data_IF_461301429724
#
_entry.id   IF_461301429724
#
_cell.length_a   1.000
_cell.length_b   1.000
_cell.length_c   1.000
_cell.angle_alpha   90.00
_cell.angle_beta   90.00
_cell.angle_gamma   90.00
#
_symmetry.space_group_name_H-M   'P 1'
#
loop_
_entity.id
_entity.type
_entity.pdbx_description
1 polymer ?
#
# COMPACT_ATOMS: atom_id res chain seq x y z
N UNK A 1 69.83 -7.37 -14.19
CA UNK A 1 70.99 -6.21 -14.82
C UNK A 1 71.19 -6.52 -16.50
N UNK A 2 70.52 -5.11 -16.60
CA UNK A 2 70.75 -4.41 -18.26
C UNK A 2 68.92 -5.25 -19.07
N UNK A 3 68.81 -4.40 -20.10
CA UNK A 3 68.71 -3.29 -20.24
C UNK A 3 67.85 -3.42 -21.42
N UNK A 4 66.95 -2.00 -21.06
CA UNK A 4 66.53 -1.29 -22.20
C UNK A 4 66.30 -1.35 -23.63
N UNK A 5 65.50 -1.31 -24.77
CA UNK A 5 63.75 -0.23 -24.71
C UNK A 5 64.00 -0.81 -26.65
N UNK A 6 62.24 0.12 -26.80
CA UNK A 6 62.91 0.78 -28.14
C UNK A 6 62.00 -0.27 -29.06
N UNK A 7 61.53 0.45 -30.34
CA UNK A 7 60.45 1.54 -30.36
C UNK A 7 59.92 1.41 -31.74
N UNK A 8 58.56 1.72 -32.41
CA UNK A 8 58.05 2.26 -33.60
C UNK A 8 58.19 1.30 -34.88
N UNK A 9 57.02 1.51 -35.55
CA UNK A 9 55.94 2.43 -35.71
C UNK A 9 55.08 2.01 -36.83
N UNK A 10 54.18 2.74 -37.27
CA UNK A 10 53.30 3.24 -38.98
C UNK A 10 53.09 2.05 -39.45
N UNK A 11 51.90 1.90 -40.04
CA UNK A 11 51.13 2.93 -40.80
C UNK A 11 50.00 2.49 -41.13
N UNK A 12 48.73 3.28 -41.43
CA UNK A 12 47.53 2.92 -42.03
C UNK A 12 47.15 2.43 -43.72
N UNK A 13 46.89 1.85 -43.76
CA UNK A 13 46.10 1.51 -45.29
C UNK A 13 44.93 1.21 -45.09
N UNK A 14 43.89 1.87 -45.50
CA UNK A 14 42.09 1.86 -46.06
C UNK A 14 42.32 1.13 -47.27
N UNK A 15 42.06 0.61 -48.02
CA UNK A 15 41.23 -0.29 -49.09
C UNK A 15 40.76 -1.32 -49.34
N UNK A 16 39.41 -0.45 -49.22
CA UNK A 16 38.05 -1.13 -50.09
C UNK A 16 37.88 -1.18 -51.46
N UNK A 17 38.00 -2.53 -52.09
CA UNK A 17 37.70 -3.06 -53.05
C UNK A 17 36.71 -4.35 -53.05
N UNK A 18 35.41 -4.19 -53.33
CA UNK A 18 34.55 -4.78 -53.75
C UNK A 18 34.48 -5.46 -55.32
N UNK A 19 34.42 -6.38 -55.61
CA UNK A 19 33.51 -7.16 -56.43
C UNK A 19 33.32 -8.67 -56.60
N UNK A 20 32.08 -8.75 -57.38
CA UNK A 20 31.09 -10.10 -57.24
C UNK A 20 31.77 -11.19 -58.15
N UNK A 21 31.18 -12.30 -57.77
CA UNK A 21 30.25 -13.27 -58.58
C UNK A 21 31.21 -14.40 -59.39
N UNK A 22 31.74 -15.47 -59.18
CA UNK A 22 31.31 -16.81 -59.95
C UNK A 22 32.01 -18.25 -59.96
N UNK A 23 31.07 -18.80 -59.71
CA UNK A 23 31.68 -20.46 -59.94
C UNK A 23 32.38 -21.29 -59.18
N UNK A 24 31.79 -22.53 -58.12
CA UNK A 24 31.94 -23.49 -57.84
C UNK A 24 31.16 -24.35 -56.78
N UNK A 25 30.51 -25.19 -56.45
CA UNK A 25 29.53 -25.46 -55.78
C UNK A 25 30.56 -25.92 -54.17
N UNK A 26 30.27 -24.70 -53.17
CA UNK A 26 30.50 -25.40 -51.78
C UNK A 26 29.67 -25.84 -51.33
N UNK A 27 29.66 -26.80 -50.60
CA UNK A 27 28.33 -27.53 -50.22
C UNK A 27 27.59 -26.10 -48.85
N UNK A 28 26.30 -26.20 -48.67
CA UNK A 28 25.83 -25.15 -48.10
C UNK A 28 26.02 -26.24 -46.60
N UNK A 29 27.13 -25.74 -45.51
CA UNK A 29 27.50 -25.99 -44.55
C UNK A 29 26.48 -24.73 -43.83
N UNK A 30 24.95 -25.64 -43.55
CA UNK A 30 24.12 -25.32 -42.54
C UNK A 30 24.52 -24.95 -41.76
N UNK A 31 25.51 -23.76 -41.35
CA UNK A 31 25.78 -22.98 -40.18
C UNK A 31 24.24 -22.27 -39.68
N UNK A 32 23.48 -23.03 -38.62
CA UNK A 32 22.35 -23.09 -37.76
C UNK A 32 23.17 -22.11 -36.90
N UNK A 33 23.40 -20.61 -36.77
CA UNK A 33 23.64 -20.40 -36.23
C UNK A 33 22.51 -20.39 -34.64
N UNK A 34 22.61 -21.29 -33.74
CA UNK A 34 22.09 -21.41 -32.85
C UNK A 34 22.16 -20.81 -32.17
N UNK A 35 20.80 -19.49 -32.01
CA UNK A 35 21.60 -18.51 -31.93
C UNK A 35 21.13 -18.19 -30.16
N UNK A 36 22.55 -18.01 -29.31
CA UNK A 36 23.08 -18.16 -28.18
C UNK A 36 22.06 -16.77 -27.53
N UNK A 37 20.69 -16.12 -27.83
CA UNK A 37 20.10 -14.86 -27.43
C UNK A 37 19.98 -15.18 -26.35
N UNK A 38 20.45 -13.92 -25.20
CA UNK A 38 19.94 -13.92 -23.99
C UNK A 38 18.76 -13.10 -23.40
N UNK A 39 17.63 -13.29 -22.96
CA UNK A 39 16.59 -12.07 -22.83
C UNK A 39 17.06 -11.13 -21.75
N UNK A 40 16.94 -9.84 -22.24
CA UNK A 40 17.29 -8.82 -20.93
C UNK A 40 15.98 -7.99 -21.38
N UNK A 41 15.39 -8.05 -20.11
CA UNK A 41 13.98 -7.80 -19.54
C UNK A 41 14.21 -6.90 -18.50
N UNK A 42 13.39 -5.74 -18.86
CA UNK A 42 13.25 -4.14 -17.70
C UNK A 42 12.15 -4.40 -17.45
N UNK A 43 11.56 -4.10 -15.99
CA UNK A 43 10.54 -3.27 -15.45
C UNK A 43 11.05 -2.04 -14.81
N UNK A 44 10.08 -1.34 -15.76
CA UNK A 44 10.10 0.77 -15.20
C UNK A 44 9.11 0.93 -14.29
N UNK A 45 8.91 0.59 -13.00
CA UNK A 45 7.84 1.26 -12.75
C UNK A 45 7.11 2.99 -13.37
N UNK A 46 5.79 2.91 -12.63
CA UNK A 46 5.33 4.14 -12.65
C UNK A 46 5.90 5.16 -12.21
N UNK A 47 5.65 6.80 -12.84
CA UNK A 47 6.48 7.67 -12.11
C UNK A 47 5.39 8.21 -11.94
N UNK A 48 5.29 8.73 -10.33
CA UNK A 48 4.26 8.96 -9.70
C UNK A 48 4.58 10.92 -9.77
N UNK A 49 3.03 11.64 -10.02
CA UNK A 49 3.25 13.09 -9.97
C UNK A 49 3.97 13.62 -8.59
N UNK A 50 5.22 14.35 -8.78
CA UNK A 50 5.82 14.63 -7.77
C UNK A 50 5.41 15.80 -7.04
N UNK A 51 5.51 15.14 -5.50
CA UNK A 51 5.59 15.93 -4.07
C UNK A 51 3.38 16.07 -3.93
N UNK A 52 2.98 14.57 -3.65
CA UNK A 52 1.81 14.45 -3.56
C UNK A 52 1.85 13.42 -2.43
N UNK A 53 0.89 13.90 -1.41
CA UNK A 53 0.38 12.54 -0.16
C UNK A 53 -1.02 12.51 -0.57
N UNK A 54 -1.64 11.67 -0.65
CA UNK A 54 -3.02 11.46 -1.17
C UNK A 54 -3.45 10.38 -0.09
N UNK A 55 -4.75 10.44 -0.14
CA UNK A 55 -5.67 9.36 0.50
C UNK A 55 -6.71 8.90 -0.42
N UNK A 56 -7.22 7.95 -0.11
CA UNK A 56 -8.15 7.13 -1.61
C UNK A 56 -9.24 6.10 -0.42
N UNK A 57 -10.35 6.15 -0.58
CA UNK A 57 -11.00 5.23 0.29
C UNK A 57 -11.99 4.83 -0.92
N UNK A 58 -12.30 2.94 -1.18
CA UNK A 58 -12.93 2.27 -1.68
C UNK A 58 -14.19 2.15 -2.00
N UNK A 59 -14.90 2.57 -0.89
CA UNK A 59 -16.10 2.83 -0.87
C UNK A 59 -16.78 3.86 0.13
N UNK A 60 -18.08 4.71 0.52
CA UNK A 60 -18.12 5.75 1.26
C UNK A 60 -19.01 4.88 1.77
N UNK A 61 -19.30 3.42 2.28
CA UNK A 61 -20.04 2.74 3.07
C UNK A 61 -19.74 1.73 3.53
N UNK A 62 -19.89 1.40 4.64
CA UNK A 62 -19.59 -0.28 5.18
C UNK A 62 -21.77 -0.70 5.93
N UNK A 63 -21.55 -1.66 6.23
CA UNK A 63 -22.63 -2.01 7.26
C UNK A 63 -22.15 -3.31 8.42
N UNK A 64 -22.52 -3.19 9.00
CA UNK A 64 -22.25 -4.11 10.69
C UNK A 64 -23.42 -5.19 10.22
N UNK A 65 -23.32 -6.77 10.10
CA UNK A 65 -24.21 -7.05 10.60
C UNK A 65 -23.97 -8.36 12.09
N UNK A 66 -25.11 -8.80 12.87
CA UNK A 66 -25.42 -9.04 13.79
C UNK A 66 -24.47 -9.98 13.46
N UNK A 67 -23.25 -11.11 14.74
CA UNK A 67 -23.02 -11.91 14.28
C UNK A 67 -22.09 -12.30 15.98
N UNK A 68 -22.18 -13.24 16.86
CA UNK A 68 -21.75 -13.07 17.98
C UNK A 68 -22.21 -12.67 19.69
N UNK A 69 -23.54 -11.56 19.15
CA UNK A 69 -24.28 -11.61 20.25
C UNK A 69 -24.54 -12.96 21.32
N UNK A 70 -24.92 -12.38 22.60
CA UNK A 70 -25.29 -13.49 23.50
C UNK A 70 -26.40 -12.76 23.98
N UNK A 71 -27.21 -12.73 25.52
CA UNK A 71 -28.25 -12.97 26.38
C UNK A 71 -28.11 -11.32 26.60
N UNK A 72 -27.01 -11.17 27.15
CA UNK A 72 -26.99 -9.50 27.66
C UNK A 72 -25.76 -8.75 26.69
N UNK A 73 -25.27 -8.82 25.77
CA UNK A 73 -25.01 -7.63 24.99
C UNK A 73 -25.15 -8.47 23.45
N UNK A 74 -24.89 -7.57 22.51
CA UNK A 74 -25.71 -7.55 21.01
C UNK A 74 -24.08 -7.52 20.24
N UNK A 75 -23.86 -8.00 19.29
CA UNK A 75 -22.56 -7.59 18.63
C UNK A 75 -22.87 -7.60 16.97
N UNK A 76 -22.14 -6.67 16.59
CA UNK A 76 -22.36 -6.56 15.27
C UNK A 76 -20.84 -6.55 14.28
N UNK A 77 -20.64 -7.21 13.37
CA UNK A 77 -18.88 -7.01 12.89
C UNK A 77 -19.34 -6.47 11.53
N UNK A 78 -18.68 -5.95 10.67
CA UNK A 78 -17.94 -5.39 9.47
C UNK A 78 -16.42 -5.27 9.09
N UNK A 79 -16.42 -4.63 8.27
CA UNK A 79 -14.96 -4.26 7.66
C UNK A 79 -14.84 -2.92 7.08
N UNK A 80 -14.17 -1.95 7.37
CA UNK A 80 -13.74 -0.57 6.78
C UNK A 80 -13.37 -0.99 5.34
N UNK A 81 -14.37 0.05 4.39
CA UNK A 81 -13.25 -0.43 2.97
C UNK A 81 -11.99 0.02 2.92
N UNK A 82 -11.62 -0.55 2.01
CA UNK A 82 -9.93 -0.50 2.04
C UNK A 82 -9.85 1.05 1.67
N UNK A 83 -8.42 1.15 2.48
CA UNK A 83 -7.94 2.89 2.49
C UNK A 83 -6.62 2.72 2.12
N UNK A 84 -6.09 3.72 1.12
CA UNK A 84 -4.96 3.69 0.02
C UNK A 84 -4.24 5.00 0.32
N UNK A 85 -2.99 5.08 0.93
CA UNK A 85 -2.21 5.99 0.89
C UNK A 85 -1.42 6.24 -0.32
N UNK A 86 -1.04 7.49 -0.81
CA UNK A 86 0.04 7.44 -1.88
C UNK A 86 0.88 8.62 -1.50
N UNK A 87 1.90 8.32 -1.21
CA UNK A 87 3.37 9.27 -0.89
C UNK A 87 3.94 9.32 -2.27
N UNK A 88 4.60 10.60 -3.07
CA UNK A 88 5.36 10.86 -3.91
C UNK A 88 6.22 11.78 -3.61
N UNK A 89 6.12 12.21 -2.05
CA UNK A 89 7.07 13.45 -2.12
C UNK A 89 8.61 13.34 -1.88
N UNK A 90 9.45 13.74 -2.29
CA UNK A 90 10.87 13.59 -2.17
C UNK A 90 11.57 13.25 -1.06
N UNK A 91 10.97 13.93 0.43
CA UNK A 91 11.67 13.48 1.79
C UNK A 91 11.26 12.55 2.64
N UNK A 92 10.66 11.72 2.22
CA UNK A 92 10.12 10.39 2.82
C UNK A 92 9.06 11.39 4.68
N UNK A 93 8.48 12.52 4.52
CA UNK A 93 7.76 12.98 5.27
C UNK A 93 7.19 12.00 6.28
N UNK A 94 6.82 12.24 7.63
CA UNK A 94 6.07 11.47 7.84
C UNK A 94 4.81 11.93 8.02
N UNK A 95 3.63 11.17 7.96
CA UNK A 95 2.21 10.76 7.45
C UNK A 95 1.69 9.56 8.60
N UNK A 96 -0.12 9.94 9.01
CA UNK A 96 -0.62 8.92 9.95
C UNK A 96 -2.18 9.45 8.98
N UNK A 97 -2.50 8.54 9.03
CA UNK A 97 -4.22 8.37 8.88
C UNK A 97 -5.34 7.80 10.34
N UNK A 98 -6.24 8.61 10.43
CA UNK A 98 -6.63 8.37 11.90
C UNK A 98 -7.95 8.58 11.33
N UNK A 99 -8.77 7.25 12.00
CA UNK A 99 -10.31 7.62 12.07
C UNK A 99 -11.06 8.17 13.44
N UNK A 100 -11.96 8.59 13.44
CA UNK A 100 -13.04 9.19 14.25
C UNK A 100 -14.32 8.87 13.84
N UNK A 101 -15.33 8.37 14.87
CA UNK A 101 -16.39 7.78 14.50
C UNK A 101 -17.49 9.11 14.91
N UNK A 102 -18.75 9.31 14.83
CA UNK A 102 -19.87 10.25 15.42
C UNK A 102 -20.70 8.85 16.14
N UNK A 103 -21.46 9.50 17.11
CA UNK A 103 -22.56 9.04 17.21
C UNK A 103 -23.37 7.88 16.49
N UNK A 104 -23.89 6.75 17.14
CA UNK A 104 -24.79 5.94 16.26
C UNK A 104 -26.14 7.02 16.36
N UNK A 105 -27.22 7.26 15.18
CA UNK A 105 -28.23 7.79 15.71
C UNK A 105 -29.62 6.76 14.99
N UNK A 106 -30.25 6.27 15.81
CA UNK A 106 -32.00 5.51 14.69
C UNK A 106 -31.85 6.39 13.43
N UNK A 107 -32.16 5.70 12.59
CA UNK A 107 -32.79 6.71 11.76
C UNK A 107 -33.91 6.97 11.34
N UNK A 108 -34.92 6.39 12.23
CA UNK A 108 -36.76 6.78 12.30
C UNK A 108 -37.28 7.33 13.92
N UNK A 109 -36.30 7.61 14.90
CA UNK A 109 -35.92 8.28 15.92
C UNK A 109 -34.56 8.65 16.51
N UNK A 110 -33.93 10.18 15.98
CA UNK A 110 -32.85 10.42 16.38
C UNK A 110 -32.49 10.80 18.35
N UNK A 111 -33.73 10.29 18.99
CA UNK A 111 -33.78 10.53 20.49
C UNK A 111 -33.03 9.53 20.81
N UNK A 112 -32.57 8.09 20.33
CA UNK A 112 -31.87 6.99 20.15
C UNK A 112 -30.83 7.00 19.86
N UNK A 113 -30.06 6.60 20.52
CA UNK A 113 -28.27 7.23 20.67
C UNK A 113 -27.64 5.87 21.29
N UNK A 114 -26.87 5.06 20.11
CA UNK A 114 -25.54 4.41 20.66
C UNK A 114 -24.54 5.28 20.88
N UNK A 115 -23.55 5.30 21.63
CA UNK A 115 -22.43 6.32 21.78
C UNK A 115 -21.65 5.65 20.65
N UNK A 116 -20.31 6.78 19.88
CA UNK A 116 -19.31 6.51 19.48
C UNK A 116 -18.50 5.45 20.12
N UNK A 117 -18.26 5.53 21.47
CA UNK A 117 -17.40 4.88 22.28
C UNK A 117 -17.60 3.07 22.24
N UNK A 118 -18.84 3.10 21.95
CA UNK A 118 -19.26 1.35 21.24
C UNK A 118 -18.71 0.58 20.27
N UNK A 119 -17.84 1.76 19.25
CA UNK A 119 -17.42 1.00 18.04
C UNK A 119 -16.19 0.86 18.51
N UNK A 120 -15.68 -0.42 18.32
CA UNK A 120 -14.18 -0.68 17.85
C UNK A 120 -13.64 -0.95 16.50
N UNK A 121 -12.20 -1.04 16.28
CA UNK A 121 -11.91 -1.55 15.38
C UNK A 121 -10.00 -2.39 15.21
N UNK A 122 -9.93 -3.08 14.32
CA UNK A 122 -8.35 -3.96 14.51
C UNK A 122 -8.07 -3.51 13.12
N UNK A 123 -7.13 -2.15 12.87
CA UNK A 123 -6.59 -1.71 11.71
C UNK A 123 -5.35 -3.18 10.98
N UNK A 124 -5.36 -3.21 9.62
CA UNK A 124 -4.20 -4.25 9.35
C UNK A 124 -3.87 -3.58 7.92
N UNK A 125 -3.01 -3.67 7.50
CA UNK A 125 -2.12 -3.87 6.08
C UNK A 125 -3.08 -4.79 5.07
N UNK A 126 -3.24 -4.06 4.05
CA UNK A 126 -3.88 -5.18 2.83
C UNK A 126 -2.95 -5.22 2.21
N UNK A 127 -1.90 -4.79 1.87
CA UNK A 127 -0.68 -4.62 0.94
C UNK A 127 0.37 -4.27 1.55
N UNK A 128 1.14 -4.85 1.87
CA UNK A 128 2.83 -4.70 2.91
C UNK A 128 3.39 -4.99 1.80
N UNK A 129 4.33 -3.92 1.24
CA UNK A 129 5.37 -3.96 0.19
C UNK A 129 6.52 -4.75 1.62
N UNK A 130 6.43 -5.12 2.73
CA UNK A 130 7.57 -6.24 3.42
C UNK A 130 8.71 -5.17 4.37
N UNK A 131 8.79 -4.42 4.02
CA UNK A 131 9.80 -2.89 4.00
C UNK A 131 9.87 -2.53 5.18
N UNK A 132 8.65 -2.83 6.17
CA UNK A 132 8.91 -1.90 6.97
C UNK A 132 8.26 -0.76 7.35
N UNK A 133 8.71 0.76 6.34
CA UNK A 133 8.15 1.51 6.24
C UNK A 133 6.93 2.13 7.18
N UNK A 134 5.79 1.55 6.56
CA UNK A 134 4.55 1.62 7.19
C UNK A 134 3.85 0.49 8.23
N UNK A 135 3.58 1.02 9.20
CA UNK A 135 2.87 0.15 9.71
C UNK A 135 1.22 0.46 10.38
N UNK A 136 -0.09 -0.72 10.68
CA UNK A 136 -1.11 -0.94 11.04
C UNK A 136 -1.27 0.25 12.49
N UNK A 137 -2.37 0.91 12.43
CA UNK A 137 -2.44 1.05 13.63
C UNK A 137 -3.10 -0.31 14.63
N UNK A 138 -3.12 0.16 16.08
CA UNK A 138 -3.32 -0.69 17.16
C UNK A 138 -4.46 -1.04 17.10
N UNK A 139 -4.70 -1.90 17.93
CA UNK A 139 -6.70 -2.82 17.85
C UNK A 139 -7.29 -1.80 18.61
N UNK A 140 -8.54 -1.22 19.00
CA UNK A 140 -9.38 -0.30 19.71
C UNK A 140 -10.32 -1.17 20.30
N UNK A 141 -10.79 -1.45 21.56
CA UNK A 141 -11.83 -2.48 21.56
C UNK A 141 -12.85 -0.85 21.79
N UNK A 142 -14.19 -1.30 21.62
CA UNK A 142 -15.29 -0.70 22.45
C UNK A 142 -15.33 -0.78 23.74
N UNK A 143 -16.22 0.34 24.08
CA UNK A 143 -16.61 0.36 25.95
C UNK A 143 -17.12 -0.72 26.67
N UNK A 144 -17.85 -1.79 26.06
CA UNK A 144 -18.23 -3.31 26.56
C UNK A 144 -17.42 -4.02 26.98
N UNK A 145 -16.37 -3.61 25.98
CA UNK A 145 -14.64 -4.54 25.73
C UNK A 145 -13.78 -3.88 27.02
N UNK A 146 -14.41 -2.82 27.78
CA UNK A 146 -13.62 -1.99 28.52
C UNK A 146 -12.35 -0.95 27.79
N UNK A 147 -12.38 -0.81 26.38
CA UNK A 147 -11.84 -0.08 25.72
C UNK A 147 -12.46 1.34 25.27
N UNK A 148 -11.05 2.30 24.73
CA UNK A 148 -11.78 3.43 24.62
C UNK A 148 -13.09 3.64 23.47
N UNK A 149 -12.97 3.09 22.79
CA UNK A 149 -14.09 3.09 21.77
C UNK A 149 -13.41 3.94 20.64
N UNK A 150 -14.23 4.61 19.51
CA UNK A 150 -13.60 5.30 18.15
C UNK A 150 -13.69 6.47 18.22
N UNK A 151 -14.08 6.92 19.65
CA UNK A 151 -14.94 8.62 19.69
C UNK A 151 -13.76 9.52 19.58
N UNK A 152 -12.30 9.03 19.84
CA UNK A 152 -11.25 10.51 20.43
C UNK A 152 -10.23 10.17 19.49
N UNK A 153 -10.19 9.79 17.88
CA UNK A 153 -8.95 9.35 17.44
C UNK A 153 -8.13 8.31 17.32
N UNK A 154 -8.27 7.34 16.05
CA UNK A 154 -7.14 6.63 16.71
C UNK A 154 -6.49 6.41 14.96
N UNK A 155 -5.14 5.90 15.37
CA UNK A 155 -4.50 5.36 13.81
C UNK A 155 -4.48 4.26 13.40
N UNK A 156 -5.02 4.36 11.88
CA UNK A 156 -5.23 3.23 11.19
C UNK A 156 -4.15 2.56 10.20
N UNK A 157 -3.60 3.58 9.98
CA UNK A 157 -1.93 3.30 8.94
C UNK A 157 -1.01 4.87 9.48
N UNK A 158 0.08 4.25 9.36
CA UNK A 158 1.29 5.14 9.79
C UNK A 158 2.37 4.86 8.74
N UNK A 159 2.99 5.84 8.56
CA UNK A 159 5.23 5.92 8.56
C UNK A 159 5.49 5.60 9.58
N UNK A 160 5.98 4.52 9.78
CA UNK A 160 6.97 4.10 10.71
C UNK A 160 8.12 5.27 11.16
N UNK A 161 8.38 5.62 12.58
CA UNK A 161 9.30 6.60 13.02
C UNK A 161 10.69 5.52 12.75
N UNK A 162 11.36 4.20 12.58
CA UNK A 162 12.46 3.83 13.13
C UNK A 162 13.18 3.40 12.03
N UNK A 163 12.63 3.05 10.74
CA UNK A 163 13.01 2.16 9.66
C UNK A 163 14.38 3.34 9.09
N UNK A 164 15.44 2.42 9.31
CA UNK A 164 16.67 2.89 9.43
C UNK A 164 16.60 3.21 8.00
N UNK A 165 15.90 2.45 6.82
CA UNK A 165 15.92 3.03 5.53
C UNK A 165 15.76 4.59 4.85
N UNK A 166 15.48 5.26 6.00
CA UNK A 166 14.82 6.76 5.49
C UNK A 166 15.36 7.61 4.42
N UNK A 167 16.51 6.87 3.90
CA UNK A 167 17.33 7.94 2.84
C UNK A 167 16.78 7.83 1.56
N UNK A 168 16.60 6.34 1.03
CA UNK A 168 16.26 6.44 -0.30
C UNK A 168 14.51 6.19 -0.74
N UNK A 169 13.74 7.63 -0.75
CA UNK A 169 12.44 8.12 -1.16
C UNK A 169 11.43 7.07 -0.89
N UNK A 170 10.89 7.14 0.62
CA UNK A 170 9.26 6.52 0.84
C UNK A 170 8.18 7.04 0.00
N UNK A 171 9.13 7.14 -1.50
CA UNK A 171 7.42 6.76 -2.50
C UNK A 171 6.96 5.97 -2.82
N UNK A 172 5.82 5.65 -2.44
CA UNK A 172 4.59 4.24 -2.37
C UNK A 172 3.43 4.62 -2.12
N UNK A 173 2.55 3.68 -2.17
CA UNK A 173 1.36 3.13 -2.28
C UNK A 173 1.24 2.24 -1.20
N UNK A 174 0.70 2.06 0.14
CA UNK A 174 0.24 1.22 1.07
C UNK A 174 -1.59 1.23 1.16
N UNK A 175 -2.07 0.19 1.71
CA UNK A 175 -3.14 0.05 1.55
C UNK A 175 -3.65 -0.67 2.78
N UNK A 176 -4.92 -0.39 3.75
CA UNK A 176 -5.15 -0.70 4.78
C UNK A 176 -6.57 -0.84 5.02
N UNK A 177 -6.75 -1.85 5.85
CA UNK A 177 -8.44 -2.29 6.18
C UNK A 177 -8.61 -2.18 7.70
N UNK A 178 -9.85 -2.45 8.35
CA UNK A 178 -9.99 -2.40 9.60
C UNK A 178 -11.02 -3.47 9.98
N UNK A 179 -11.41 -4.47 10.61
CA UNK A 179 -12.15 -4.96 11.10
C UNK A 179 -13.60 -4.06 12.10
N UNK A 180 -14.25 -3.97 12.04
CA UNK A 180 -14.92 -3.20 12.88
C UNK A 180 -15.83 -3.96 13.69
N UNK A 181 -15.95 -3.53 15.13
CA UNK A 181 -17.35 -4.26 16.45
C UNK A 181 -17.76 -3.39 16.37
N UNK A 182 -18.96 -3.53 16.83
CA UNK A 182 -19.84 -2.51 17.53
C UNK A 182 -20.66 -3.38 18.38
N UNK A 183 -20.45 -3.28 20.20
CA UNK A 183 -21.21 -4.18 20.78
C UNK A 183 -22.27 -3.02 21.34
N UNK A 184 -23.25 -3.47 21.90
CA UNK A 184 -24.24 -2.59 22.69
C UNK A 184 -25.23 -3.54 23.32
N UNK A 185 -25.77 -3.08 24.99
CA UNK A 185 -26.27 -3.79 25.48
C UNK A 185 -27.58 -3.87 24.96
N UNK A 186 -28.16 -5.80 25.04
CA UNK A 186 -29.40 -6.32 25.05
C UNK A 186 -30.73 -5.48 24.85
N UNK A 187 -30.79 -4.18 25.77
CA UNK A 187 -31.71 -3.61 25.65
C UNK A 187 -31.92 -2.29 24.79
N UNK A 188 -30.76 -2.67 24.05
CA UNK A 188 -30.48 -0.99 22.33
C UNK A 188 -32.15 -1.36 22.28
N UNK A 189 -32.79 -0.55 21.54
CA UNK A 189 -34.20 -0.28 20.95
C UNK A 189 -33.66 -0.90 19.46
N UNK A 190 -34.32 -1.75 19.33
CA UNK A 190 -34.28 -1.96 17.60
C UNK A 190 -34.69 -1.19 16.50
N UNK A 191 -33.84 -1.11 15.31
CA UNK A 191 -34.20 -0.18 14.23
C UNK A 191 -32.70 -0.27 13.82
N UNK A 192 -33.02 0.25 12.27
CA UNK A 192 -31.34 0.99 11.52
C UNK A 192 -30.76 2.23 12.30
N UNK A 193 -29.05 1.85 13.04
CA UNK A 193 -28.31 3.37 13.26
C UNK A 193 -27.24 3.67 12.06
N UNK A 194 -27.00 4.76 12.37
CA UNK A 194 -26.27 5.45 11.34
C UNK A 194 -25.68 6.38 12.21
N UNK A 195 -23.84 6.11 11.62
CA UNK A 195 -23.28 7.08 12.25
C UNK A 195 -22.28 7.41 10.93
N UNK A 196 -21.18 8.38 11.22
CA UNK A 196 -19.77 8.76 10.11
C UNK A 196 -18.77 8.76 10.70
N UNK A 197 -17.60 7.38 10.06
CA UNK A 197 -16.59 7.41 10.21
C UNK A 197 -15.90 8.38 9.50
N UNK A 198 -14.65 9.03 9.82
CA UNK A 198 -14.23 10.59 9.23
C UNK A 198 -12.79 9.49 9.44
N UNK A 199 -11.80 9.63 8.47
CA UNK A 199 -11.08 9.46 8.26
C UNK A 199 -9.98 10.23 7.27
N UNK A 200 -8.41 10.71 8.32
CA UNK A 200 -7.82 11.98 8.36
C UNK A 200 -6.54 11.54 7.89
N UNK A 201 -6.20 12.25 6.79
CA UNK A 201 -4.35 12.19 6.89
C UNK A 201 -4.14 13.59 7.08
N UNK A 202 -2.55 13.35 8.10
CA UNK A 202 -1.81 14.43 8.19
C UNK A 202 -0.33 14.02 7.51
N UNK A 203 0.49 15.05 8.15
CA UNK A 203 1.70 15.36 7.52
C UNK A 203 2.66 16.05 8.80
#
# INVERSE_FOLDING_TARGET
MNTRRMLRGGAIAVGALMLASAGAGVALADDEVDGQGVDVNVSVPATWDPGVLALTVASNATTLTESGSTALERQFIGELPEVTVTDTRANGEQWAVTGIVTDFTKTDDATKIIGADHLGWSPKLTDDPGDGTVEAGGDVEGTLDAGPGLDNGFDLLYAAWDAQAATEARQGSWSASADLTLKVDATVTPGDYKALLTLSLFD
#
